data_IF_641699981205
#
_entry.id   IF_641699981205
#
_cell.length_a   1.000
_cell.length_b   1.000
_cell.length_c   1.000
_cell.angle_alpha   90.00
_cell.angle_beta   90.00
_cell.angle_gamma   90.00
#
_symmetry.space_group_name_H-M   'P 1'
#
loop_
_entity.id
_entity.type
_entity.pdbx_description
1 polymer ?
#
# COMPACT_ATOMS: atom_id res chain seq x y z
N UNK A 1 -30.66 15.38 13.64
CA UNK A 1 -30.40 14.35 12.92
C UNK A 1 -29.27 14.90 12.06
N UNK A 2 -28.14 15.02 12.34
CA UNK A 2 -27.42 15.87 11.43
C UNK A 2 -26.70 15.02 11.01
N UNK A 3 -26.88 13.94 9.97
CA UNK A 3 -25.68 13.05 9.69
C UNK A 3 -25.35 12.89 7.68
N UNK A 4 -26.24 14.04 7.37
CA UNK A 4 -26.18 14.66 5.58
C UNK A 4 -25.09 15.60 5.54
N UNK A 5 -23.43 15.44 6.13
CA UNK A 5 -22.94 15.94 5.15
C UNK A 5 -22.93 16.11 3.68
N UNK A 6 -23.14 16.97 2.93
CA UNK A 6 -23.41 16.85 1.54
C UNK A 6 -21.84 17.28 0.66
N UNK A 7 -21.19 15.92 0.38
CA UNK A 7 -20.22 16.26 0.22
C UNK A 7 -20.59 16.49 -1.38
N UNK A 8 -20.43 17.41 -1.90
CA UNK A 8 -20.09 18.10 -3.18
C UNK A 8 -18.83 17.24 -3.58
N UNK A 9 -18.80 16.06 -4.12
CA UNK A 9 -17.38 16.11 -5.29
C UNK A 9 -18.28 17.00 -6.41
N UNK A 10 -16.92 18.48 -6.37
CA UNK A 10 -16.53 18.98 -7.38
C UNK A 10 -16.32 17.70 -8.69
N UNK A 11 -16.55 17.48 -9.53
CA UNK A 11 -16.67 17.05 -11.03
C UNK A 11 -14.99 17.12 -11.52
N UNK A 12 -14.55 17.93 -11.05
CA UNK A 12 -12.84 18.12 -11.30
C UNK A 12 -11.74 17.54 -10.91
N UNK A 13 -12.11 17.10 -9.32
CA UNK A 13 -11.55 16.20 -8.26
C UNK A 13 -11.30 15.00 -9.01
N UNK A 14 -10.46 14.88 -10.18
CA UNK A 14 -9.96 13.44 -10.77
C UNK A 14 -9.24 13.28 -9.55
N UNK A 15 -8.98 12.95 -8.75
CA UNK A 15 -8.18 11.84 -7.72
C UNK A 15 -7.15 10.76 -8.50
N UNK A 16 -6.60 11.77 -8.98
CA UNK A 16 -5.32 10.95 -9.48
C UNK A 16 -5.36 10.18 -8.02
N UNK A 17 -5.61 9.11 -8.03
CA UNK A 17 -6.16 7.86 -6.84
C UNK A 17 -4.20 7.43 -7.37
N UNK A 18 -3.27 8.64 -6.28
CA UNK A 18 -1.90 8.16 -6.42
C UNK A 18 -1.45 6.95 -6.25
N UNK A 19 -0.71 6.22 -7.10
CA UNK A 19 -0.67 4.88 -6.77
C UNK A 19 0.16 4.45 -5.50
N UNK A 20 -0.41 3.41 -4.93
CA UNK A 20 -0.19 2.91 -3.59
C UNK A 20 1.44 2.75 -3.55
N UNK A 21 2.70 3.27 -3.09
CA UNK A 21 3.85 2.60 -3.83
C UNK A 21 4.26 1.78 -2.58
N UNK A 22 4.91 0.81 -2.92
CA UNK A 22 5.65 0.05 -1.76
C UNK A 22 6.28 0.24 -0.96
N UNK A 23 6.97 1.67 -0.66
CA UNK A 23 6.93 2.39 0.64
C UNK A 23 6.13 2.72 1.58
N UNK A 24 4.98 3.11 1.18
CA UNK A 24 4.36 3.86 2.47
C UNK A 24 3.42 2.43 3.03
N UNK A 25 3.79 1.14 2.41
CA UNK A 25 3.04 0.04 3.57
C UNK A 25 4.17 -1.09 3.42
N UNK A 26 5.30 -0.88 3.64
CA UNK A 26 6.85 -1.55 3.69
C UNK A 26 7.06 -0.84 5.16
N UNK A 27 7.39 -2.14 6.09
CA UNK A 27 8.31 -1.26 7.20
C UNK A 27 9.45 -2.29 7.06
N UNK A 28 10.58 -1.04 7.61
CA UNK A 28 11.80 -1.60 7.84
C UNK A 28 12.45 -1.41 9.01
N UNK A 29 13.16 -2.46 9.54
CA UNK A 29 14.25 -2.41 10.54
C UNK A 29 15.41 -2.30 10.05
N UNK A 30 16.60 -1.67 10.87
CA UNK A 30 17.52 -1.37 11.02
C UNK A 30 18.29 -2.60 11.38
N UNK A 31 19.96 -2.90 11.10
CA UNK A 31 20.34 -3.91 11.12
C UNK A 31 20.87 -4.40 12.35
N UNK A 32 20.43 -3.45 13.60
CA UNK A 32 20.71 -3.78 14.82
C UNK A 32 19.34 -4.31 15.69
N UNK A 33 17.89 -3.55 14.80
CA UNK A 33 17.24 -3.98 14.86
C UNK A 33 16.86 -5.79 14.81
N UNK A 34 16.70 -5.52 13.36
CA UNK A 34 16.85 -7.23 12.52
C UNK A 34 17.54 -8.40 13.32
N UNK A 35 18.71 -7.90 13.55
CA UNK A 35 19.88 -8.71 14.70
C UNK A 35 18.97 -9.25 16.17
N UNK A 36 18.21 -8.45 16.80
CA UNK A 36 17.31 -8.51 17.89
C UNK A 36 15.81 -9.51 17.49
N UNK A 37 15.35 -9.08 16.69
CA UNK A 37 14.37 -10.11 15.94
C UNK A 37 14.57 -11.63 15.80
N UNK A 38 13.67 -12.55 16.50
CA UNK A 38 13.66 -14.06 16.46
C UNK A 38 13.55 -14.19 15.39
N UNK A 39 13.56 -15.81 14.97
CA UNK A 39 13.88 -16.46 13.93
C UNK A 39 11.95 -16.52 13.06
N UNK A 40 11.03 -16.74 13.78
CA UNK A 40 9.67 -16.29 14.20
C UNK A 40 9.50 -14.78 13.38
N UNK A 41 9.97 -14.15 14.25
CA UNK A 41 9.60 -12.68 13.64
C UNK A 41 10.40 -12.19 12.19
N UNK A 42 11.40 -12.49 12.30
CA UNK A 42 12.09 -12.67 10.49
C UNK A 42 11.66 -13.44 9.32
N UNK A 43 10.61 -14.26 9.65
CA UNK A 43 9.98 -15.45 8.68
C UNK A 43 8.50 -14.55 8.47
N UNK A 44 7.92 -14.08 9.69
CA UNK A 44 6.62 -13.42 9.45
C UNK A 44 6.96 -11.94 8.76
N UNK A 45 8.16 -11.27 8.90
CA UNK A 45 8.38 -10.09 8.22
C UNK A 45 8.72 -10.39 6.43
N UNK A 46 9.57 -11.47 6.23
CA UNK A 46 9.19 -11.68 4.76
C UNK A 46 8.21 -11.92 4.49
N UNK A 47 6.84 -12.92 4.80
CA UNK A 47 5.80 -13.50 4.44
C UNK A 47 5.20 -11.75 4.14
N UNK A 48 4.93 -10.92 5.06
CA UNK A 48 4.17 -10.06 4.98
C UNK A 48 4.94 -8.80 3.91
N UNK A 49 6.15 -8.55 3.90
CA UNK A 49 6.76 -7.75 2.72
C UNK A 49 6.54 -8.36 1.19
N UNK A 50 6.66 -9.55 1.22
CA UNK A 50 6.18 -10.32 0.02
C UNK A 50 4.56 -10.62 -0.41
N UNK A 51 3.88 -10.35 0.60
CA UNK A 51 2.33 -10.16 0.05
C UNK A 51 1.87 -8.55 -0.35
N UNK A 52 3.29 -7.66 0.54
CA UNK A 52 2.73 -6.00 0.27
C UNK A 52 3.50 -5.91 -1.24
N UNK A 53 4.48 -6.04 -1.63
CA UNK A 53 5.15 -6.35 -2.91
C UNK A 53 4.15 -6.81 -4.06
N UNK A 54 3.66 -8.46 -3.79
CA UNK A 54 2.34 -8.65 -4.63
C UNK A 54 1.58 -7.52 -4.95
N UNK A 55 0.81 -7.10 -3.95
CA UNK A 55 -0.08 -6.57 -4.05
C UNK A 55 0.10 -5.20 -4.90
N UNK A 56 1.09 -4.68 -4.02
CA UNK A 56 1.84 -3.26 -4.94
C UNK A 56 1.61 -3.31 -6.21
N UNK A 57 2.13 -4.56 -6.73
CA UNK A 57 2.39 -5.01 -8.22
C UNK A 57 1.19 -5.05 -8.94
N UNK A 58 -0.07 -5.89 -8.49
CA UNK A 58 -0.88 -6.34 -8.89
C UNK A 58 -1.95 -4.79 -9.17
N UNK A 59 -1.29 -3.86 -8.33
CA UNK A 59 -2.80 -2.48 -8.21
C UNK A 59 -1.81 -1.40 -9.38
N UNK A 60 -0.44 -1.80 -9.38
CA UNK A 60 0.08 -1.32 -10.71
C UNK A 60 -0.45 -2.00 -11.80
N UNK A 61 -1.11 -3.16 -11.84
CA UNK A 61 -1.68 -3.88 -13.24
C UNK A 61 -3.03 -3.00 -13.87
N UNK A 62 -3.87 -3.29 -12.93
CA UNK A 62 -4.99 -2.92 -12.35
C UNK A 62 -5.25 -1.55 -12.52
N UNK A 63 -4.37 -0.36 -12.39
CA UNK A 63 -4.32 1.08 -12.62
C UNK A 63 -4.15 1.33 -14.07
N UNK A 64 -3.78 0.27 -15.44
CA UNK A 64 -3.49 0.70 -16.56
C UNK A 64 -4.77 0.30 -17.33
N UNK A 65 -5.40 1.06 -18.67
CA UNK A 65 -6.21 0.94 -19.24
C UNK A 65 -5.67 1.41 -20.39
N UNK A 66 -4.51 0.32 -20.70
CA UNK A 66 -3.90 0.58 -21.88
C UNK A 66 -4.23 -0.22 -23.47
N UNK A 67 -5.24 -0.61 -24.09
CA UNK A 67 -5.34 0.38 -25.06
C UNK A 67 -4.90 0.07 -26.11
N UNK A 68 -4.81 -1.00 -26.83
CA UNK A 68 -4.60 -1.24 -28.22
C UNK A 68 -5.27 -0.99 -28.79
#
# INVERSE_FOLDING_TARGET
TNWDIKWTKSPSETSSIAPVTFEEVSVYFSKEEWALLGPGQRALYKDVMQENYETVTRLGKDSCPLGY
#
